data_IF_493367052154
#
_entry.id   IF_493367052154
#
_cell.length_a   1.000
_cell.length_b   1.000
_cell.length_c   1.000
_cell.angle_alpha   90.00
_cell.angle_beta   90.00
_cell.angle_gamma   90.00
#
_symmetry.space_group_name_H-M   'P 1'
#
loop_
_entity.id
_entity.type
_entity.pdbx_description
1 polymer ?
#
# COMPACT_ATOMS: atom_id res chain seq x y z
N UNK A 1 -16.89 17.93 14.03
CA UNK A 1 -17.82 16.66 13.23
C UNK A 1 -16.71 16.46 12.30
N UNK A 2 -15.75 15.53 12.47
CA UNK A 2 -15.13 15.19 11.77
C UNK A 2 -15.78 14.48 10.54
N UNK A 3 -15.40 13.96 8.92
CA UNK A 3 -16.21 13.46 8.45
C UNK A 3 -16.15 11.78 8.53
N UNK A 4 -16.97 11.06 9.37
CA UNK A 4 -17.25 9.66 9.34
C UNK A 4 -16.42 8.96 8.32
N UNK A 5 -15.34 8.01 8.12
CA UNK A 5 -14.71 7.22 7.56
C UNK A 5 -15.94 6.04 7.64
N UNK A 6 -16.53 5.26 6.53
CA UNK A 6 -17.39 4.78 7.01
C UNK A 6 -16.53 3.45 7.48
N UNK A 7 -17.33 3.09 8.03
CA UNK A 7 -16.70 1.42 9.16
C UNK A 7 -16.56 0.24 8.13
N UNK A 8 -16.25 0.38 7.04
CA UNK A 8 -16.41 -0.26 5.63
C UNK A 8 -14.94 0.11 5.35
N UNK A 9 -14.36 1.07 5.49
CA UNK A 9 -13.22 1.24 5.42
C UNK A 9 -12.01 0.89 6.29
N UNK A 10 -11.02 0.08 6.01
CA UNK A 10 -10.07 -0.47 6.93
C UNK A 10 -9.02 0.56 6.30
N UNK A 11 -8.24 1.24 6.98
CA UNK A 11 -7.25 2.09 6.39
C UNK A 11 -5.92 1.75 7.53
N UNK A 12 -5.10 0.89 7.11
CA UNK A 12 -3.65 0.37 8.26
C UNK A 12 -2.56 0.92 7.33
N UNK A 13 -2.02 1.84 8.04
CA UNK A 13 -0.42 2.17 7.69
C UNK A 13 0.46 1.08 8.14
N UNK A 14 1.54 0.97 7.01
CA UNK A 14 2.75 -0.14 7.23
C UNK A 14 3.81 0.92 7.21
N UNK A 15 4.88 1.01 8.08
CA UNK A 15 6.06 1.84 8.20
C UNK A 15 6.83 1.01 7.92
N UNK A 16 8.17 1.47 6.96
CA UNK A 16 9.43 0.79 6.56
C UNK A 16 9.92 0.68 7.71
N UNK A 17 10.14 -0.33 8.52
CA UNK A 17 10.85 -0.93 9.30
C UNK A 17 12.01 -1.68 8.57
N UNK A 18 13.60 -1.60 8.68
CA UNK A 18 14.66 -1.81 7.90
C UNK A 18 14.84 -3.41 7.91
N UNK A 19 13.54 -4.54 8.20
CA UNK A 19 13.84 -5.54 8.21
C UNK A 19 13.41 -5.97 6.68
N UNK A 20 14.31 -6.24 5.73
CA UNK A 20 13.82 -6.23 4.38
C UNK A 20 13.28 -7.37 3.77
N UNK A 21 12.48 -8.98 4.80
CA UNK A 21 11.67 -9.72 4.26
C UNK A 21 10.39 -9.76 5.13
N UNK A 22 9.87 -8.90 5.99
CA UNK A 22 9.22 -8.80 6.72
C UNK A 22 7.87 -7.76 6.28
N UNK A 23 7.76 -7.04 5.29
CA UNK A 23 6.81 -5.88 4.82
C UNK A 23 5.07 -6.83 4.23
N UNK A 24 5.30 -8.39 3.71
CA UNK A 24 3.98 -9.23 3.78
C UNK A 24 4.04 -9.36 5.45
N UNK A 25 4.47 -9.79 6.14
CA UNK A 25 4.55 -10.23 7.70
C UNK A 25 3.90 -9.20 8.02
N UNK A 26 4.15 -8.22 8.19
CA UNK A 26 4.26 -6.56 8.57
C UNK A 26 2.20 -6.65 8.38
N UNK A 27 2.02 -6.98 6.85
CA UNK A 27 0.77 -5.98 7.10
C UNK A 27 -0.13 -7.68 7.27
N UNK A 28 0.52 -8.85 7.37
CA UNK A 28 -0.18 -9.76 8.11
C UNK A 28 -0.74 -9.82 9.71
N UNK A 29 0.52 -9.14 10.10
CA UNK A 29 0.55 -8.82 11.73
C UNK A 29 -0.32 -7.46 11.83
N UNK A 30 -0.92 -6.64 10.78
CA UNK A 30 -1.49 -5.30 11.37
C UNK A 30 -3.11 -5.96 10.87
N UNK A 31 -2.94 -6.44 10.02
CA UNK A 31 -4.49 -7.44 10.10
C UNK A 31 -5.01 -8.83 10.58
N UNK A 32 -4.03 -9.00 11.78
CA UNK A 32 -4.55 -9.70 12.44
C UNK A 32 -4.79 -11.66 12.20
N UNK A 33 -3.86 -11.79 11.03
CA UNK A 33 -3.94 -12.82 10.18
C UNK A 33 -3.30 -14.23 10.49
N UNK A 34 -3.89 -15.03 11.11
CA UNK A 34 -2.68 -16.08 11.75
C UNK A 34 -2.23 -16.80 10.24
N UNK A 35 -1.15 -17.37 10.22
CA UNK A 35 -0.45 -18.05 9.48
C UNK A 35 1.38 -18.37 10.32
N UNK A 36 0.52 -19.84 10.40
CA UNK A 36 1.60 -21.07 10.59
C UNK A 36 2.50 -21.48 9.74
N UNK A 37 2.26 -21.22 8.34
CA UNK A 37 2.64 -21.86 7.38
C UNK A 37 4.37 -21.03 6.81
N UNK A 38 5.25 -21.44 6.58
CA UNK A 38 6.86 -20.68 6.10
C UNK A 38 6.41 -20.69 4.86
N UNK A 39 6.27 -19.45 4.32
CA UNK A 39 6.40 -19.42 3.02
C UNK A 39 5.26 -17.65 2.28
N UNK A 40 6.72 -16.89 1.23
CA UNK A 40 5.97 -15.73 0.86
C UNK A 40 4.50 -15.98 0.33
N UNK A 41 4.21 -16.88 -0.95
CA UNK A 41 3.28 -17.47 -1.51
C UNK A 41 2.62 -17.64 -0.75
N UNK A 42 2.23 -18.80 0.39
CA UNK A 42 0.69 -18.68 1.30
C UNK A 42 0.87 -17.40 2.05
N UNK A 43 1.49 -16.58 2.66
CA UNK A 43 1.03 -15.65 3.11
C UNK A 43 0.19 -14.28 2.70
N UNK A 44 1.00 -14.17 0.97
CA UNK A 44 0.19 -13.32 0.18
C UNK A 44 -1.36 -14.49 -0.38
N UNK A 45 -1.51 -15.74 -0.72
CA UNK A 45 -2.94 -16.33 -0.50
C UNK A 45 -3.79 -15.97 0.67
N UNK A 46 -3.42 -15.89 2.12
CA UNK A 46 -3.67 -15.74 3.07
C UNK A 46 -4.16 -14.41 2.79
N UNK A 47 -3.47 -13.01 2.79
CA UNK A 47 -3.86 -11.65 2.42
C UNK A 47 -5.10 -11.69 1.52
N UNK A 48 -4.97 -11.89 0.53
CA UNK A 48 -5.58 -12.52 -0.58
C UNK A 48 -6.97 -12.64 -0.26
N UNK A 49 -7.10 -13.87 -0.16
CA UNK A 49 -8.38 -14.23 0.42
C UNK A 49 -9.30 -13.50 2.01
N UNK A 50 -8.38 -13.07 2.42
CA UNK A 50 -8.67 -11.88 3.57
C UNK A 50 -9.22 -10.52 2.45
N UNK A 51 -8.93 -9.95 1.61
CA UNK A 51 -8.74 -8.80 0.68
C UNK A 51 -10.17 -8.75 0.12
N UNK A 52 -10.25 -10.62 -0.36
CA UNK A 52 -11.65 -11.01 -1.11
C UNK A 52 -12.41 -10.81 -0.36
N UNK A 53 -12.86 -11.56 0.95
CA UNK A 53 -13.67 -11.73 1.70
C UNK A 53 -14.32 -10.15 1.82
N UNK A 54 -13.83 -8.88 2.07
CA UNK A 54 -13.73 -8.03 2.71
C UNK A 54 -14.28 -7.17 1.65
N UNK A 55 -14.12 -7.13 0.54
CA UNK A 55 -14.38 -6.89 -0.55
C UNK A 55 -16.31 -7.47 -1.33
N UNK A 56 -16.00 -8.72 -0.83
CA UNK A 56 -17.16 -8.94 -1.09
C UNK A 56 -18.71 -9.04 -0.27
N UNK A 57 -17.48 -8.68 1.07
CA UNK A 57 -18.82 -8.33 1.83
C UNK A 57 -19.06 -5.94 1.98
N UNK A 58 -18.45 -6.15 0.91
CA UNK A 58 -18.96 -4.68 0.40
C UNK A 58 -17.97 -3.58 0.84
N UNK A 59 -16.31 -4.00 1.73
CA UNK A 59 -15.71 -3.22 2.34
C UNK A 59 -14.42 -2.94 1.43
N UNK A 60 -14.38 -1.85 1.28
CA UNK A 60 -12.60 -1.45 1.00
C UNK A 60 -11.75 -1.52 1.58
N UNK A 61 -10.63 -2.03 1.53
CA UNK A 61 -9.21 -1.65 2.33
C UNK A 61 -8.02 -1.08 1.34
N UNK A 62 -7.46 -0.06 2.17
CA UNK A 62 -7.04 0.59 2.05
C UNK A 62 -5.94 0.61 2.54
N UNK A 63 -4.44 0.50 2.26
CA UNK A 63 -2.97 0.69 2.50
C UNK A 63 -2.13 1.39 2.07
N UNK A 64 -2.18 2.53 3.60
CA UNK A 64 -1.18 3.80 3.48
C UNK A 64 0.19 3.12 3.87
N UNK A 65 1.37 3.72 3.18
CA UNK A 65 2.81 2.86 3.26
C UNK A 65 3.20 4.60 2.81
N UNK A 66 3.74 4.73 3.83
CA UNK A 66 4.67 6.25 4.72
C UNK A 66 6.27 5.63 4.43
N UNK A 67 6.46 6.56 3.61
CA UNK A 67 8.31 6.66 3.63
C UNK A 67 9.00 7.88 4.16
N UNK A 68 8.78 7.23 5.78
CA UNK A 68 9.48 7.75 6.75
C UNK A 68 10.84 7.30 6.68
N UNK A 69 11.12 6.84 6.03
CA UNK A 69 12.59 6.33 5.89
C UNK A 69 12.49 5.77 4.06
N UNK A 70 13.68 5.64 3.41
CA UNK A 70 13.91 5.63 2.20
C UNK A 70 13.29 4.15 1.96
N UNK A 71 12.19 3.60 1.00
CA UNK A 71 11.17 2.24 0.62
C UNK A 71 12.73 1.29 0.36
N UNK A 72 12.60 0.19 0.52
CA UNK A 72 14.00 -0.25 -0.07
C UNK A 72 13.54 -0.83 -1.29
N UNK A 73 14.46 -1.25 -2.27
CA UNK A 73 13.64 -1.50 -4.17
C UNK A 73 13.10 -2.95 -3.74
N UNK A 74 13.49 -4.26 -2.75
CA UNK A 74 12.50 -5.34 -2.45
C UNK A 74 10.95 -5.03 -2.27
N UNK A 75 10.80 -3.86 -1.41
CA UNK A 75 9.84 -3.41 -0.69
C UNK A 75 8.58 -2.85 -2.04
N UNK A 76 9.67 -1.81 -2.85
CA UNK A 76 8.35 -1.74 -4.11
C UNK A 76 8.35 -2.76 -4.95
N UNK A 77 9.32 -4.15 -5.01
CA UNK A 77 8.57 -5.65 -5.58
C UNK A 77 7.48 -5.84 -5.11
N UNK A 78 7.65 -5.80 -3.71
CA UNK A 78 6.32 -6.22 -2.86
C UNK A 78 5.22 -5.46 -3.01
N UNK A 79 5.23 -4.05 -3.33
CA UNK A 79 3.93 -3.33 -3.26
C UNK A 79 3.21 -3.78 -4.62
N UNK A 80 4.30 -4.02 -5.61
CA UNK A 80 3.96 -4.24 -7.31
C UNK A 80 3.48 -5.60 -7.00
N UNK A 81 3.81 -7.03 -6.10
CA UNK A 81 3.09 -7.89 -6.21
C UNK A 81 1.62 -7.75 -5.47
N UNK A 82 1.59 -7.14 -4.92
CA UNK A 82 0.43 -6.74 -4.06
C UNK A 82 -1.14 -6.14 -5.02
N UNK A 83 -0.48 -5.02 -5.56
CA UNK A 83 -1.18 -4.58 -6.35
C UNK A 83 -1.91 -5.37 -7.76
N UNK A 84 -1.21 -6.33 -7.58
CA UNK A 84 -1.57 -7.27 -8.97
C UNK A 84 -3.03 -7.88 -8.42
N UNK A 85 -3.12 -8.03 -7.37
CA UNK A 85 -4.48 -8.81 -6.79
C UNK A 85 -5.63 -8.01 -7.13
N UNK A 86 -6.64 -8.80 -7.62
CA UNK A 86 -7.56 -8.87 -7.79
C UNK A 86 -9.02 -9.62 -7.74
N UNK A 87 -10.34 -9.00 -7.51
CA UNK A 87 -11.40 -9.80 -7.47
C UNK A 87 -12.64 -9.12 -8.44
N UNK A 88 -13.57 -9.56 -8.97
CA UNK A 88 -14.25 -9.62 -10.17
C UNK A 88 -14.10 -7.85 -10.72
N UNK A 89 -12.89 -8.07 -11.15
CA UNK A 89 -12.39 -7.13 -12.27
C UNK A 89 -11.88 -5.79 -11.83
N UNK A 90 -12.02 -5.75 -10.27
CA UNK A 90 -11.31 -4.79 -8.82
C UNK A 90 -10.15 -5.41 -8.59
N UNK A 91 -9.32 -3.82 -8.45
CA UNK A 91 -7.76 -3.78 -7.60
C UNK A 91 -8.35 -4.32 -6.27
N UNK A 92 -7.42 -5.00 -5.46
CA UNK A 92 -7.40 -5.10 -3.87
C UNK A 92 -6.27 -5.35 -3.43
N UNK A 93 -5.70 -4.31 -2.53
CA UNK A 93 -6.01 -3.34 -1.94
C UNK A 93 -5.66 -2.31 -2.80
N UNK A 94 -6.28 -0.72 -2.35
CA UNK A 94 -6.41 0.12 -2.72
C UNK A 94 -4.91 0.56 -2.22
N UNK A 95 -3.73 0.45 -2.99
CA UNK A 95 -2.95 1.57 -2.36
C UNK A 95 -2.41 2.79 -2.39
N UNK A 96 -2.07 3.31 -1.02
CA UNK A 96 -1.66 5.07 -1.46
C UNK A 96 -0.25 5.00 -0.85
N UNK A 97 0.79 5.22 -1.81
CA UNK A 97 2.32 5.51 -1.65
C UNK A 97 2.02 7.03 -0.36
N UNK A 98 2.81 7.68 0.16
CA UNK A 98 2.84 8.71 0.92
C UNK A 98 4.54 9.05 0.79
N UNK A 99 4.93 9.90 0.73
CA UNK A 99 6.71 10.01 0.78
C UNK A 99 7.07 11.17 0.33
N UNK A 100 8.32 11.27 0.30
CA UNK A 100 8.69 12.34 -0.05
C UNK A 100 9.43 12.95 -1.32
N UNK A 101 9.85 14.14 -2.17
CA UNK A 101 9.69 14.19 -3.59
C UNK A 101 10.85 13.04 -4.25
N UNK A 102 11.55 12.41 -3.40
CA UNK A 102 12.49 11.14 -3.82
C UNK A 102 12.09 9.62 -4.13
N UNK A 103 10.24 9.86 -3.37
CA UNK A 103 10.21 8.07 -3.32
C UNK A 103 9.52 8.81 -4.66
N UNK A 104 8.63 9.54 -5.58
CA UNK A 104 8.33 9.66 -6.85
C UNK A 104 9.55 9.65 -7.96
N UNK A 105 10.57 10.55 -7.65
CA UNK A 105 11.86 9.78 -8.88
C UNK A 105 12.35 8.23 -8.79
N UNK A 106 11.93 7.87 -8.07
CA UNK A 106 12.24 6.90 -7.46
C UNK A 106 11.40 5.53 -8.19
N UNK A 107 10.07 6.02 -7.83
CA UNK A 107 8.74 5.14 -8.41
C UNK A 107 8.80 5.18 -10.17
N UNK A 108 9.44 6.51 -10.61
CA UNK A 108 9.35 6.58 -11.90
C UNK A 108 10.78 6.02 -12.84
N UNK A 109 12.22 5.64 -11.95
CA UNK A 109 12.70 4.97 -12.75
C UNK A 109 12.93 3.83 -13.51
N UNK A 110 13.87 3.45 -14.28
CA UNK A 110 13.26 2.16 -15.40
C UNK A 110 13.53 0.89 -14.40
N UNK A 111 13.97 0.71 -13.16
CA UNK A 111 13.56 -0.58 -12.39
C UNK A 111 12.26 -0.74 -12.06
N UNK A 112 11.29 0.92 -11.67
CA UNK A 112 10.10 0.30 -11.40
C UNK A 112 8.92 0.97 -12.61
N UNK A 113 9.63 0.85 -13.75
CA UNK A 113 8.02 1.01 -14.73
C UNK A 113 7.24 0.16 -14.87
N UNK A 114 6.93 -0.66 -14.41
CA UNK A 114 5.67 -1.93 -13.88
C UNK A 114 5.20 -1.28 -13.17
N UNK A 115 5.62 -1.06 -11.66
CA UNK A 115 4.69 -0.35 -10.81
C UNK A 115 4.32 0.80 -10.80
N UNK A 116 5.24 1.85 -11.62
CA UNK A 116 4.81 3.08 -11.70
C UNK A 116 3.46 3.47 -13.05
N UNK A 117 3.59 2.23 -14.00
CA UNK A 117 2.57 2.51 -14.81
C UNK A 117 1.36 2.39 -14.02
N UNK A 118 0.88 1.01 -13.11
CA UNK A 118 -0.38 0.90 -12.10
C UNK A 118 -0.67 2.10 -11.16
N UNK A 119 0.03 3.18 -11.08
CA UNK A 119 -0.42 4.14 -10.49
C UNK A 119 -1.44 5.21 -11.29
N UNK A 120 -2.26 5.20 -10.83
CA UNK A 120 -4.08 5.92 -11.31
C UNK A 120 -4.07 7.27 -11.26
N UNK A 121 -3.13 7.57 -9.52
CA UNK A 121 -3.44 8.91 -9.02
C UNK A 121 -2.30 9.34 -8.89
N UNK A 122 -2.00 10.68 -8.79
CA UNK A 122 -0.46 11.55 -8.72
C UNK A 122 -0.87 12.68 -8.07
N UNK A 123 -1.26 13.21 -6.65
CA UNK A 123 -0.75 13.80 -6.10
C UNK A 123 0.38 14.77 -5.42
N UNK A 124 0.54 15.64 -5.64
CA UNK A 124 1.63 16.70 -4.74
C UNK A 124 1.29 17.95 -3.94
N UNK A 125 1.52 17.69 -2.09
CA UNK A 125 0.96 18.71 -1.92
C UNK A 125 2.22 19.76 -1.91
N UNK A 126 2.08 20.99 -2.13
CA UNK A 126 2.72 22.06 -1.68
C UNK A 126 2.77 22.97 -0.21
N UNK A 127 4.13 23.53 0.21
CA UNK A 127 3.56 23.97 1.27
C UNK A 127 2.86 24.85 1.36
N UNK A 128 2.26 25.54 0.48
CA UNK A 128 1.12 26.61 0.33
C UNK A 128 -0.29 25.60 0.23
N UNK A 129 -0.55 24.44 0.66
CA UNK A 129 -1.87 23.81 0.80
C UNK A 129 -2.26 23.54 2.02
N UNK A 130 -0.63 23.08 2.94
CA UNK A 130 -0.86 22.89 4.29
C UNK A 130 0.44 23.63 5.21
N UNK A 131 -0.14 24.40 6.25
CA UNK A 131 1.06 25.45 6.87
C UNK A 131 2.21 24.74 7.54
N UNK A 132 2.64 23.27 7.02
CA UNK A 132 3.77 22.68 7.65
C UNK A 132 3.91 21.41 6.48
N UNK A 133 5.47 22.23 6.02
CA UNK A 133 6.49 21.46 5.15
C UNK A 133 6.53 20.04 5.46
N UNK A 134 5.27 19.48 4.81
CA UNK A 134 5.61 18.03 3.85
C UNK A 134 4.46 17.91 3.01
N UNK A 135 5.57 17.82 1.36
CA UNK A 135 5.12 17.07 0.59
C UNK A 135 4.41 15.87 0.60
N UNK A 136 3.21 15.56 0.65
CA UNK A 136 2.91 13.76 0.58
C UNK A 136 2.25 13.41 -1.22
N UNK A 137 2.80 12.41 -1.08
CA UNK A 137 2.38 12.09 -2.41
C UNK A 137 1.34 11.17 -1.50
N UNK A 138 0.54 10.95 -3.01
CA UNK A 138 -0.98 9.71 -2.57
C UNK A 138 -1.00 9.19 -4.37
N UNK A 139 -0.16 8.03 -4.16
CA UNK A 139 -0.02 7.08 -5.40
C UNK A 139 -1.51 6.47 -5.19
N UNK A 140 -2.35 6.35 -5.79
CA UNK A 140 -3.78 4.98 -5.94
C UNK A 140 -3.16 4.15 -6.53
N UNK A 141 -2.08 2.85 -6.50
CA UNK A 141 -2.54 2.03 -7.37
C UNK A 141 -3.62 1.15 -7.63
N UNK A 142 -3.92 1.39 -8.52
CA UNK A 142 -5.29 0.08 -9.58
C UNK A 142 -4.51 -1.33 -9.36
#
# INVERSE_FOLDING_TARGET
MEPDAPESAVCRSVYNNHDQNRFIDSIRNEFSLEADEPGKVKKLEIIHDFLRRRYKGGAATFLIIDENRSLADDLLEEIRMLSNLQEGGQHLPNIILVGQPGLRMRVDSRKFLHLSQRISVRFHFTAETFASEKTVYSEVVK
#
